data_IF_101714658892
#
_entry.id   IF_101714658892
#
_cell.length_a   1.000
_cell.length_b   1.000
_cell.length_c   1.000
_cell.angle_alpha   90.00
_cell.angle_beta   90.00
_cell.angle_gamma   90.00
#
_symmetry.space_group_name_H-M   'P 1'
#
loop_
_entity.id
_entity.type
_entity.pdbx_description
1 polymer ?
#
# COMPACT_ATOMS: atom_id res chain seq x y z
N UNK A 1 5.26 4.35 58.11
CA UNK A 1 5.82 4.19 56.71
C UNK A 1 6.95 4.33 56.70
N UNK A 2 8.15 2.96 56.34
CA UNK A 2 9.55 3.53 56.33
C UNK A 2 9.57 4.17 54.73
N UNK A 3 10.79 4.96 54.78
CA UNK A 3 11.01 5.85 53.27
C UNK A 3 11.70 5.26 52.60
N UNK A 4 11.96 3.74 52.92
CA UNK A 4 12.14 2.50 51.90
C UNK A 4 10.65 1.95 51.46
N UNK A 5 9.88 1.85 52.25
CA UNK A 5 8.29 0.99 51.46
C UNK A 5 7.87 2.09 50.57
N UNK A 6 7.88 3.49 50.62
CA UNK A 6 7.45 4.60 49.76
C UNK A 6 8.43 4.60 48.22
N UNK A 7 10.01 5.22 48.74
CA UNK A 7 10.48 4.28 47.36
C UNK A 7 10.68 3.30 46.18
N UNK A 8 10.11 2.35 47.14
CA UNK A 8 9.73 0.76 46.38
C UNK A 8 7.88 0.95 45.88
N UNK A 9 7.30 1.44 46.45
CA UNK A 9 6.09 1.73 45.75
C UNK A 9 5.87 3.17 44.19
N UNK A 10 6.92 3.58 44.49
CA UNK A 10 7.11 5.30 43.31
C UNK A 10 8.01 4.27 42.20
N UNK A 11 8.55 3.21 42.27
CA UNK A 11 9.41 2.59 41.55
C UNK A 11 8.18 2.02 40.49
N UNK A 12 7.66 1.06 41.31
CA UNK A 12 6.71 -0.05 40.92
C UNK A 12 5.45 0.86 40.08
N UNK A 13 5.28 2.06 40.32
CA UNK A 13 3.98 3.06 39.83
C UNK A 13 4.84 3.62 38.39
N UNK A 14 6.19 3.93 38.39
CA UNK A 14 6.92 4.76 37.51
C UNK A 14 6.62 3.12 36.18
N UNK A 15 7.09 2.11 37.09
CA UNK A 15 6.98 1.17 36.02
C UNK A 15 6.05 0.80 34.86
N UNK A 16 5.24 0.61 35.71
CA UNK A 16 3.79 0.54 35.45
C UNK A 16 3.23 1.57 34.45
N UNK A 17 3.63 2.94 34.90
CA UNK A 17 3.05 3.96 33.87
C UNK A 17 3.78 3.79 32.11
N UNK A 18 5.36 3.74 32.39
CA UNK A 18 6.21 2.89 31.59
C UNK A 18 5.62 2.30 29.96
N UNK A 19 5.51 1.21 30.84
CA UNK A 19 5.12 -0.41 30.44
C UNK A 19 3.73 -0.03 29.54
N UNK A 20 2.79 0.89 30.11
CA UNK A 20 1.06 0.97 29.82
C UNK A 20 1.46 2.38 28.75
N UNK A 21 2.56 3.19 28.88
CA UNK A 21 2.87 4.11 27.88
C UNK A 21 3.53 3.50 26.39
N UNK A 22 4.45 2.53 26.85
CA UNK A 22 5.17 1.96 25.45
C UNK A 22 3.73 0.93 25.23
N UNK A 23 3.29 0.30 25.65
CA UNK A 23 1.93 -0.21 25.26
C UNK A 23 0.76 -0.07 24.49
N UNK A 24 0.18 1.31 25.06
CA UNK A 24 -0.30 2.35 24.03
C UNK A 24 0.08 3.09 23.14
N UNK A 25 1.73 3.16 22.77
CA UNK A 25 2.35 3.72 22.00
C UNK A 25 2.36 2.58 20.64
N UNK A 26 3.13 1.28 21.05
CA UNK A 26 2.70 -0.14 19.83
C UNK A 26 1.29 0.27 19.41
N UNK A 27 0.34 0.35 20.23
CA UNK A 27 -1.37 0.09 19.29
C UNK A 27 -1.46 1.23 18.81
N UNK A 28 -1.10 2.19 19.15
CA UNK A 28 -1.52 3.35 18.29
C UNK A 28 -0.55 3.64 17.02
N UNK A 29 0.84 3.02 17.02
CA UNK A 29 1.82 3.28 15.55
C UNK A 29 1.18 2.32 14.88
N UNK A 30 0.69 0.94 15.09
CA UNK A 30 0.05 -0.48 14.19
C UNK A 30 -1.47 0.31 13.67
N UNK A 31 -1.89 1.28 14.18
CA UNK A 31 -3.22 2.09 13.26
C UNK A 31 -3.30 2.69 12.17
N UNK A 32 -2.64 2.27 11.42
CA UNK A 32 -2.83 2.46 9.68
C UNK A 32 -4.35 3.15 9.36
N UNK A 33 -4.68 3.96 9.63
CA UNK A 33 -6.15 4.31 9.08
C UNK A 33 -6.50 4.18 7.73
N UNK A 34 -6.86 3.02 7.38
CA UNK A 34 -7.90 2.93 6.13
C UNK A 34 -8.94 4.18 6.26
N UNK A 35 -8.86 4.96 6.01
CA UNK A 35 -10.26 6.05 6.20
C UNK A 35 -11.11 5.34 4.85
N UNK A 36 -11.91 5.05 5.30
CA UNK A 36 -13.45 4.39 4.69
C UNK A 36 -13.72 5.40 3.38
N UNK A 37 -13.49 4.68 2.62
CA UNK A 37 -13.58 5.50 1.35
C UNK A 37 -15.34 5.47 1.03
N UNK A 38 -16.23 6.78 0.33
CA UNK A 38 -16.97 6.69 0.29
C UNK A 38 -17.52 5.44 -1.38
N UNK A 39 -18.87 5.11 -1.41
CA UNK A 39 -18.53 4.33 -2.47
C UNK A 39 -18.76 4.87 -4.07
N UNK A 40 -19.17 6.10 -3.91
CA UNK A 40 -18.63 6.87 -5.03
C UNK A 40 -17.66 7.23 -4.94
N UNK A 41 -16.60 7.47 -4.41
CA UNK A 41 -15.33 7.67 -4.35
C UNK A 41 -14.43 6.43 -5.38
N UNK A 42 -15.06 5.51 -4.71
CA UNK A 42 -14.76 3.70 -4.98
C UNK A 42 -14.58 3.88 -6.59
N UNK A 43 -16.01 3.95 -6.93
CA UNK A 43 -16.49 3.79 -8.42
C UNK A 43 -15.95 4.69 -9.23
N UNK A 44 -15.95 5.81 -8.96
CA UNK A 44 -14.92 7.07 -9.94
C UNK A 44 -13.80 6.79 -9.65
N UNK A 45 -12.91 6.42 -8.52
CA UNK A 45 -11.34 6.05 -8.64
C UNK A 45 -10.74 4.74 -9.19
N UNK A 46 -12.04 3.66 -9.38
CA UNK A 46 -11.97 2.35 -10.11
C UNK A 46 -11.72 2.50 -11.45
N UNK A 47 -12.69 3.80 -11.63
CA UNK A 47 -12.94 4.35 -13.04
C UNK A 47 -11.92 5.21 -14.04
N UNK A 48 -11.18 5.89 -13.01
CA UNK A 48 -10.27 6.60 -13.16
C UNK A 48 -8.71 5.58 -13.57
N UNK A 49 -8.70 4.65 -12.57
CA UNK A 49 -7.47 3.26 -12.55
C UNK A 49 -7.54 3.54 -14.07
N UNK A 50 -8.71 2.50 -14.50
CA UNK A 50 -8.50 1.41 -15.77
C UNK A 50 -8.77 2.41 -17.14
N UNK A 51 -9.18 3.43 -16.71
CA UNK A 51 -9.21 4.79 -18.04
C UNK A 51 -8.14 5.00 -18.30
N UNK A 52 -6.76 4.80 -17.22
CA UNK A 52 -5.44 5.45 -17.22
C UNK A 52 -4.86 4.25 -18.24
N UNK A 53 -3.56 5.79 -18.91
CA UNK A 53 -2.50 4.77 -19.22
C UNK A 53 -1.08 5.65 -19.41
N UNK A 54 -0.27 4.66 -18.96
CA UNK A 54 1.09 5.18 -18.53
C UNK A 54 2.37 4.48 -19.09
N UNK A 55 3.59 5.02 -19.55
CA UNK A 55 4.62 4.54 -19.57
C UNK A 55 4.78 4.06 -19.03
N UNK A 56 5.40 2.23 -19.14
CA UNK A 56 6.42 1.36 -18.34
C UNK A 56 7.79 1.73 -18.25
N UNK A 57 8.51 0.84 -17.07
CA UNK A 57 10.21 1.01 -17.36
C UNK A 57 10.80 1.15 -18.70
N UNK A 58 10.38 0.90 -19.69
CA UNK A 58 10.66 0.33 -21.13
C UNK A 58 10.07 1.72 -22.00
N UNK A 59 9.53 2.45 -21.86
CA UNK A 59 8.79 3.67 -22.24
C UNK A 59 7.77 2.68 -23.21
N UNK A 60 7.44 1.86 -23.14
CA UNK A 60 6.21 1.88 -23.52
C UNK A 60 4.88 1.91 -23.11
N UNK A 61 3.72 2.47 -23.46
CA UNK A 61 2.32 2.95 -22.77
C UNK A 61 1.61 1.26 -22.90
N UNK A 62 0.97 1.38 -21.40
CA UNK A 62 0.25 0.52 -21.00
C UNK A 62 -1.20 0.94 -20.52
N UNK A 63 -1.88 0.96 -20.93
CA UNK A 63 -3.33 0.51 -20.65
C UNK A 63 -3.47 -0.37 -19.40
N UNK A 64 -3.81 0.58 -18.26
CA UNK A 64 -4.42 -0.44 -16.82
C UNK A 64 -5.25 -1.52 -16.85
N UNK A 65 -6.36 -0.95 -18.15
CA UNK A 65 -7.50 -1.87 -18.55
C UNK A 65 -7.35 -3.26 -19.12
N UNK A 66 -6.32 -3.47 -19.30
CA UNK A 66 -5.53 -4.94 -20.09
C UNK A 66 -5.33 -5.58 -18.70
N UNK A 67 -5.16 -5.29 -17.56
CA UNK A 67 -5.23 -6.09 -16.21
C UNK A 67 -6.38 -6.32 -15.88
N UNK A 68 -7.72 -6.41 -16.10
CA UNK A 68 -9.00 -6.19 -15.64
C UNK A 68 -9.09 -7.62 -15.47
N UNK A 69 -10.32 -8.00 -14.62
CA UNK A 69 -10.26 -9.88 -14.63
C UNK A 69 -9.68 -10.45 -13.37
N UNK A 70 -8.30 -9.39 -13.24
CA UNK A 70 -7.25 -9.81 -11.94
C UNK A 70 -7.75 -9.05 -10.55
N UNK A 71 -7.36 -9.71 -9.65
CA UNK A 71 -7.05 -9.24 -8.71
C UNK A 71 -5.71 -8.13 -8.36
N UNK A 72 -6.01 -7.18 -8.01
CA UNK A 72 -5.25 -6.04 -8.66
C UNK A 72 -4.90 -5.32 -7.00
N UNK A 73 -3.34 -4.95 -6.88
CA UNK A 73 -2.88 -4.48 -5.75
C UNK A 73 -2.29 -3.33 -6.51
N UNK A 74 -2.82 -1.93 -6.34
CA UNK A 74 -1.88 -0.67 -7.06
C UNK A 74 -1.21 -0.15 -6.28
N UNK A 75 -0.26 -0.22 -5.91
CA UNK A 75 0.77 0.62 -5.25
C UNK A 75 0.92 2.01 -5.56
N UNK A 76 1.27 3.37 -5.29
CA UNK A 76 1.63 4.45 -5.53
C UNK A 76 2.80 4.72 -4.94
N UNK A 77 3.86 4.84 -5.71
CA UNK A 77 5.47 4.36 -4.73
C UNK A 77 6.16 6.01 -5.43
N UNK A 78 7.43 6.28 -4.41
CA UNK A 78 8.32 6.71 -5.04
C UNK A 78 9.58 6.00 -4.70
N UNK A 79 11.06 6.58 -5.03
CA UNK A 79 12.31 5.92 -4.85
C UNK A 79 12.63 7.03 -3.74
N UNK A 80 12.57 7.91 -3.90
CA UNK A 80 13.02 8.61 -2.26
C UNK A 80 12.06 8.68 -1.29
N UNK A 81 10.88 7.51 -1.00
CA UNK A 81 9.77 7.04 0.20
C UNK A 81 9.87 6.07 0.65
N UNK A 82 10.65 6.35 2.07
CA UNK A 82 11.31 5.24 2.82
C UNK A 82 10.38 4.03 3.07
N UNK A 83 9.30 4.82 3.60
CA UNK A 83 8.54 3.39 3.57
C UNK A 83 7.80 2.59 2.44
N UNK A 84 7.92 3.39 1.17
CA UNK A 84 7.54 2.70 0.35
C UNK A 84 8.97 1.57 -0.09
N UNK A 85 10.03 1.37 0.00
CA UNK A 85 10.82 1.08 -0.03
C UNK A 85 11.20 -0.58 1.09
N UNK A 86 10.04 -0.28 2.64
CA UNK A 86 9.81 -1.13 3.05
C UNK A 86 9.52 -2.68 2.91
N UNK A 87 8.23 -1.86 1.74
CA UNK A 87 6.92 -2.61 1.33
C UNK A 87 7.26 -3.27 0.02
N UNK A 88 7.82 -3.17 -0.50
CA UNK A 88 8.19 -3.24 -2.17
C UNK A 88 8.88 -4.96 -1.99
N UNK A 89 9.72 -5.32 -0.84
CA UNK A 89 10.26 -7.06 -1.11
C UNK A 89 9.17 -7.52 -0.68
N UNK A 90 8.10 -7.21 0.23
CA UNK A 90 7.46 -8.12 0.58
C UNK A 90 6.16 -8.33 -0.45
N UNK A 91 6.20 -7.20 -1.57
CA UNK A 91 5.43 -7.60 -3.23
C UNK A 91 6.03 -8.30 -3.62
N UNK A 92 7.55 -8.84 -4.05
CA UNK A 92 8.31 -8.98 -5.04
C UNK A 92 7.83 -10.24 -4.22
N UNK A 93 7.35 -10.92 -3.06
CA UNK A 93 7.31 -12.35 -2.61
C UNK A 93 5.73 -12.81 -3.01
N UNK A 94 5.18 -11.62 -2.49
CA UNK A 94 3.65 -11.94 -2.65
C UNK A 94 3.37 -12.20 -4.32
N UNK A 95 3.69 -11.75 -5.26
CA UNK A 95 3.76 -11.17 -6.42
C UNK A 95 4.57 -12.72 -7.32
N UNK A 96 5.34 -13.42 -7.16
CA UNK A 96 5.74 -14.58 -7.31
C UNK A 96 5.00 -15.51 -6.55
N UNK A 97 4.01 -15.38 -5.50
CA UNK A 97 3.56 -16.66 -4.49
C UNK A 97 1.90 -16.85 -5.70
N UNK A 98 1.72 -15.94 -5.58
CA UNK A 98 0.35 -15.47 -6.02
C UNK A 98 -0.04 -15.06 -7.30
N UNK A 99 0.88 -15.07 -8.30
CA UNK A 99 0.96 -14.59 -9.75
C UNK A 99 0.25 -15.12 -10.57
N UNK A 100 0.32 -16.30 -9.99
CA UNK A 100 -0.22 -17.81 -11.30
C UNK A 100 -1.72 -18.05 -10.58
N UNK A 101 -2.20 -17.64 -9.46
CA UNK A 101 -3.42 -17.25 -8.98
C UNK A 101 -4.44 -16.78 -8.74
N UNK A 102 -3.88 -15.53 -10.25
CA UNK A 102 -4.62 -14.33 -10.64
C UNK A 102 -4.42 -13.18 -9.95
N UNK A 103 -3.37 -12.68 -9.00
CA UNK A 103 -2.73 -11.88 -8.51
C UNK A 103 -2.20 -10.54 -9.46
N UNK A 104 -1.97 -9.76 -9.57
CA UNK A 104 -1.23 -8.57 -9.93
C UNK A 104 -1.20 -7.52 -8.80
N UNK A 105 0.02 -7.12 -9.14
CA UNK A 105 0.58 -5.88 -8.21
C UNK A 105 1.04 -5.02 -9.36
N UNK A 106 1.23 -3.92 -9.35
CA UNK A 106 1.02 -2.66 -10.58
C UNK A 106 1.59 -1.75 -9.72
N UNK A 107 2.99 -1.63 -9.46
CA UNK A 107 3.59 -0.05 -9.13
C UNK A 107 3.19 1.07 -10.17
N UNK A 108 2.53 2.28 -9.41
CA UNK A 108 2.63 3.23 -10.12
C UNK A 108 3.73 4.48 -9.29
N UNK A 109 4.77 4.89 -10.08
CA UNK A 109 5.49 5.50 -9.42
C UNK A 109 5.69 7.04 -9.93
N UNK A 110 5.59 7.72 -8.72
CA UNK A 110 5.58 9.21 -8.92
C UNK A 110 6.73 9.96 -8.65
N UNK A 111 7.93 9.17 -10.11
CA UNK A 111 9.20 9.96 -10.00
C UNK A 111 9.79 9.99 -11.41
N UNK A 112 10.92 10.23 -11.43
CA UNK A 112 11.39 10.48 -12.44
C UNK A 112 12.37 9.53 -12.77
N UNK A 113 11.85 9.24 -14.48
CA UNK A 113 11.95 7.65 -14.71
C UNK A 113 13.38 7.30 -14.68
N UNK A 114 14.62 7.93 -15.26
CA UNK A 114 15.56 7.44 -14.77
C UNK A 114 15.78 6.65 -13.65
N UNK A 115 15.56 7.33 -12.37
CA UNK A 115 15.75 7.18 -11.11
C UNK A 115 14.30 5.59 -10.99
N UNK A 116 13.43 5.54 -11.47
CA UNK A 116 12.44 4.28 -11.34
C UNK A 116 13.10 3.29 -12.03
N UNK A 117 13.62 3.34 -13.15
CA UNK A 117 13.84 2.11 -13.88
C UNK A 117 15.53 1.69 -13.01
N UNK A 118 16.30 2.45 -12.26
CA UNK A 118 17.56 2.05 -11.55
C UNK A 118 17.08 1.08 -10.85
N UNK A 119 16.00 1.90 -9.55
CA UNK A 119 15.90 1.18 -8.94
C UNK A 119 15.15 -0.02 -8.90
N UNK A 120 14.14 0.04 -9.89
CA UNK A 120 13.36 -1.32 -10.34
C UNK A 120 14.26 -2.40 -10.80
N UNK A 121 15.36 -1.85 -11.43
CA UNK A 121 16.61 -3.09 -11.22
C UNK A 121 17.14 -3.82 -10.22
N UNK A 122 17.19 -2.79 -9.25
CA UNK A 122 18.17 -3.13 -8.13
C UNK A 122 17.48 -3.91 -7.13
N UNK A 123 16.35 -3.48 -7.45
CA UNK A 123 15.15 -4.34 -6.20
C UNK A 123 14.83 -5.70 -7.06
N UNK A 124 14.97 -5.78 -8.06
CA UNK A 124 14.42 -6.90 -8.97
C UNK A 124 12.89 -6.87 -8.43
N UNK A 125 12.41 -5.97 -9.11
CA UNK A 125 10.79 -6.08 -9.42
C UNK A 125 10.23 -6.90 -9.93
N UNK A 126 9.86 -7.52 -9.72
CA UNK A 126 9.01 -8.29 -10.42
C UNK A 126 7.87 -8.67 -10.97
N UNK A 127 7.15 -7.09 -10.94
CA UNK A 127 5.32 -7.12 -11.33
C UNK A 127 5.61 -5.28 -12.26
N UNK A 128 4.19 -5.35 -13.11
CA UNK A 128 4.87 -4.15 -13.68
C UNK A 128 4.81 -2.55 -13.33
N UNK A 129 6.13 -1.72 -13.64
CA UNK A 129 6.18 -0.67 -12.99
C UNK A 129 5.81 0.37 -13.84
N UNK A 130 5.00 1.16 -13.69
CA UNK A 130 4.18 2.46 -14.76
C UNK A 130 4.68 3.70 -13.90
N UNK A 131 5.15 4.68 -14.97
CA UNK A 131 5.64 5.67 -14.22
C UNK A 131 4.74 7.33 -14.80
N UNK A 132 4.57 7.60 -13.39
CA UNK A 132 3.45 9.10 -13.69
C UNK A 132 4.58 9.86 -13.23
N UNK A 133 3.87 10.99 -14.42
CA UNK A 133 4.87 12.40 -14.24
C UNK A 133 5.13 12.98 -12.72
N UNK A 134 5.77 13.48 -12.01
CA UNK A 134 6.00 14.02 -10.98
C UNK A 134 4.68 15.52 -10.92
N UNK A 135 4.12 15.41 -9.86
CA UNK A 135 3.15 16.30 -9.73
C UNK A 135 1.62 15.91 -10.78
N UNK A 136 1.50 14.87 -10.95
CA UNK A 136 0.30 14.24 -11.16
C UNK A 136 -0.19 13.49 -10.64
N UNK A 137 -0.64 14.72 -9.60
CA UNK A 137 -2.14 14.17 -8.33
C UNK A 137 -3.50 13.76 -8.82
N UNK A 138 -3.86 13.62 -10.16
CA UNK A 138 -5.59 13.62 -10.61
C UNK A 138 -5.45 12.06 -10.03
N UNK A 139 -4.58 11.20 -10.13
CA UNK A 139 -5.11 9.91 -10.12
C UNK A 139 -5.48 9.33 -8.48
N UNK A 140 -4.29 10.19 -7.78
CA UNK A 140 -4.47 9.81 -6.25
C UNK A 140 -5.66 10.42 -5.74
N UNK A 141 -6.01 12.16 -6.40
CA UNK A 141 -7.02 12.46 -5.92
C UNK A 141 -8.40 11.52 -5.89
N UNK A 142 -8.70 11.21 -7.77
CA UNK A 142 -9.66 10.14 -8.00
C UNK A 142 -9.73 9.12 -6.78
N UNK A 143 -8.68 8.64 -6.63
CA UNK A 143 -8.44 7.97 -5.55
C UNK A 143 -8.65 7.68 -4.39
N UNK A 144 -8.54 8.97 -3.31
CA UNK A 144 -8.97 8.91 -2.39
C UNK A 144 -8.17 9.67 -1.66
N UNK A 145 -6.68 10.18 -1.95
CA UNK A 145 -5.66 10.69 -1.53
C UNK A 145 -5.58 11.94 -2.30
N UNK A 146 -6.58 13.37 -1.69
CA UNK A 146 -5.71 14.42 -2.34
C UNK A 146 -4.57 14.96 -2.39
N UNK A 147 -4.16 14.51 -0.73
CA UNK A 147 -2.65 15.11 -0.52
C UNK A 147 -1.55 14.24 -1.29
N UNK A 148 -1.95 13.47 -2.41
CA UNK A 148 -0.56 12.82 -2.75
C UNK A 148 0.26 12.28 -1.33
N UNK A 149 -0.06 12.10 -0.56
CA UNK A 149 1.05 11.01 0.56
C UNK A 149 1.30 9.96 -0.25
N UNK A 150 2.60 9.48 0.27
CA UNK A 150 2.73 8.00 -0.17
C UNK A 150 3.32 7.30 1.09
N UNK A 151 3.28 5.90 0.63
CA UNK A 151 2.50 5.21 0.12
C UNK A 151 1.70 5.02 -0.47
N UNK A 152 0.90 4.70 -0.86
CA UNK A 152 -0.88 4.11 -1.20
C UNK A 152 -1.49 3.47 -2.08
N UNK A 153 -1.91 2.39 -1.50
CA UNK A 153 -1.93 0.94 -1.91
C UNK A 153 -3.35 1.06 -1.91
N UNK A 154 -4.24 0.47 -3.27
CA UNK A 154 -5.64 -0.12 -3.53
C UNK A 154 -5.65 -1.61 -3.78
N UNK A 155 -6.62 -2.25 -3.09
CA UNK A 155 -6.91 -3.54 -3.68
C UNK A 155 -8.23 -3.14 -4.40
N UNK A 156 -8.09 -4.08 -5.62
CA UNK A 156 -9.20 -3.69 -6.25
C UNK A 156 -9.71 -5.09 -6.98
N UNK A 157 -11.10 -5.87 -6.52
CA UNK A 157 -11.38 -7.16 -7.11
C UNK A 157 -11.40 -7.19 -8.72
N UNK A 158 -11.72 -8.70 -8.80
CA UNK A 158 -11.54 -8.84 -10.31
C UNK A 158 -12.83 -8.43 -11.15
N UNK A 159 -13.64 -7.83 -10.53
CA UNK A 159 -15.11 -6.75 -10.97
C UNK A 159 -14.72 -5.52 -11.34
N UNK A 160 -13.21 -5.45 -10.76
CA UNK A 160 -12.68 -3.98 -11.21
C UNK A 160 -13.18 -3.04 -9.99
N UNK A 161 -13.96 -3.70 -8.90
CA UNK A 161 -14.43 -2.53 -7.25
C UNK A 161 -12.86 -2.21 -6.47
N UNK A 162 -12.47 -1.37 -6.21
CA UNK A 162 -12.32 -1.20 -4.83
C UNK A 162 -12.59 -1.42 -3.85
N UNK A 163 -11.99 -2.78 -3.43
CA UNK A 163 -12.50 -3.06 -1.79
C UNK A 163 -11.42 -2.64 -0.65
N UNK A 164 -10.48 -2.25 -1.09
CA UNK A 164 -9.78 -1.93 0.33
C UNK A 164 -8.51 -0.85 -0.15
N UNK A 165 -8.58 0.58 0.91
CA UNK A 165 -7.03 1.01 0.34
C UNK A 165 -6.17 1.44 1.51
N UNK A 166 -4.97 1.57 1.67
CA UNK A 166 -4.32 1.93 2.79
C UNK A 166 -3.32 3.12 2.38
N UNK A 167 -3.43 4.26 3.35
CA UNK A 167 -2.59 5.08 3.16
C UNK A 167 -1.29 5.10 4.35
N UNK A 168 0.19 5.15 3.56
CA UNK A 168 0.95 4.70 4.86
C UNK A 168 1.29 2.99 4.50
N UNK A 169 2.48 2.45 4.80
CA UNK A 169 3.25 1.05 4.48
C UNK A 169 2.22 -0.11 4.66
N UNK A 170 1.81 -0.82 4.19
CA UNK A 170 0.98 -1.94 4.50
C UNK A 170 1.97 -3.16 4.40
N UNK A 171 1.87 -3.78 5.05
CA UNK A 171 2.50 -5.30 5.71
C UNK A 171 1.82 -6.67 4.65
N UNK A 172 2.46 -7.78 4.32
CA UNK A 172 1.92 -8.67 3.83
C UNK A 172 0.55 -9.29 4.42
N UNK A 173 0.66 -9.63 5.70
CA UNK A 173 -0.61 -10.22 6.75
C UNK A 173 -1.54 -8.82 6.32
N UNK A 174 -1.50 -8.02 6.21
CA UNK A 174 -2.95 -6.88 5.96
C UNK A 174 -3.33 -7.21 4.55
N UNK A 175 -2.50 -7.11 3.72
CA UNK A 175 -2.76 -7.26 2.13
C UNK A 175 -3.17 -9.18 2.22
N UNK A 176 -2.81 -10.20 2.34
CA UNK A 176 -3.11 -11.56 2.78
C UNK A 176 -4.49 -11.34 2.86
N UNK A 177 -4.84 -10.84 4.18
CA UNK A 177 -6.15 -11.05 4.38
C UNK A 177 -7.75 -10.33 3.90
N UNK A 178 -7.28 -9.48 2.89
CA UNK A 178 -8.00 -9.22 1.80
C UNK A 178 -7.95 -9.63 0.54
N UNK A 179 -7.00 -9.95 0.03
CA UNK A 179 -6.68 -10.35 -1.31
C UNK A 179 -6.98 -11.94 -1.05
N UNK A 180 -6.23 -12.65 -0.70
CA UNK A 180 -6.45 -13.96 -0.84
C UNK A 180 -8.14 -14.73 -0.92
N UNK A 181 -9.53 -14.29 -0.09
CA UNK A 181 -10.60 -14.39 -0.58
C UNK A 181 -11.40 -14.29 -1.55
N UNK A 182 -10.63 -12.91 -2.33
CA UNK A 182 -11.24 -12.67 -3.73
C UNK A 182 -10.05 -13.40 -4.66
N UNK A 183 -8.76 -13.89 -4.19
CA UNK A 183 -8.28 -14.84 -5.59
C UNK A 183 -9.34 -16.30 -5.51
N UNK A 184 -9.99 -16.53 -4.43
CA UNK A 184 -10.74 -17.78 -3.97
C UNK A 184 -12.24 -17.88 -4.78
N UNK A 185 -12.64 -16.37 -4.87
CA UNK A 185 -14.02 -16.39 -5.93
C UNK A 185 -13.55 -16.61 -7.20
N UNK A 186 -13.75 -17.64 -7.90
CA UNK A 186 -14.28 -17.85 -9.36
C UNK A 186 -15.09 -16.51 -10.17
N UNK A 187 -14.56 -15.79 -11.23
CA UNK A 187 -15.69 -15.03 -11.61
C UNK A 187 -16.55 -15.94 -12.41
N UNK A 188 -17.97 -15.48 -11.82
CA UNK A 188 -18.80 -16.12 -12.33
C UNK A 188 -18.87 -14.83 -13.94
#
# INVERSE_FOLDING_TARGET
MSKLKQGLLYTGVALVALAAGIFLRVQLIDSNPSTPLTEETKKTGAAAIFATRLPDITGKEQAISQWRGKVLIVNFWATWCAPCQEEIPEFIEMQETYGDQGLLFLGVAIDREEMVIAFSEDFGINYPVLIEAPGAASLLEATGNPQAALPYTLVIDRNGEIVETYLGRVNQKKLEQVFKPLLQTASE
#
